data_IF_803699114221
#
_entry.id   IF_803699114221
#
_cell.length_a   1.000
_cell.length_b   1.000
_cell.length_c   1.000
_cell.angle_alpha   90.00
_cell.angle_beta   90.00
_cell.angle_gamma   90.00
#
_symmetry.space_group_name_H-M   'P 1'
#
loop_
_entity.id
_entity.type
_entity.pdbx_description
1 polymer ?
#
# COMPACT_ATOMS: atom_id res chain seq x y z
N UNK A 1 71.37 -4.14 17.03
CA UNK A 1 70.69 -4.22 18.16
C UNK A 1 69.36 -4.79 17.12
N UNK A 2 68.72 -5.91 18.00
CA UNK A 2 67.44 -6.40 17.87
C UNK A 2 67.08 -5.99 19.48
N UNK A 3 65.90 -6.32 19.81
CA UNK A 3 64.41 -6.16 19.04
C UNK A 3 63.23 -6.15 20.46
N UNK A 4 62.28 -5.48 20.03
CA UNK A 4 60.81 -5.35 20.51
C UNK A 4 60.24 -5.37 20.52
N UNK A 5 58.71 -6.24 20.18
CA UNK A 5 58.44 -7.17 21.15
C UNK A 5 56.85 -5.78 21.34
N UNK A 6 55.61 -7.26 21.15
CA UNK A 6 54.10 -6.99 22.37
C UNK A 6 53.14 -6.17 21.38
N UNK A 7 52.65 -6.66 20.73
CA UNK A 7 51.33 -7.41 21.60
C UNK A 7 50.71 -6.89 22.84
N UNK A 8 49.23 -6.66 22.37
CA UNK A 8 48.77 -6.55 23.47
C UNK A 8 47.14 -6.95 22.88
N UNK A 9 46.92 -8.46 23.34
CA UNK A 9 45.52 -9.34 22.91
C UNK A 9 44.68 -8.84 24.22
N UNK A 10 43.48 -8.94 23.92
CA UNK A 10 42.17 -8.86 25.08
C UNK A 10 41.59 -7.08 25.47
N UNK A 11 40.83 -6.80 25.22
CA UNK A 11 39.66 -7.27 25.89
C UNK A 11 38.11 -7.54 25.77
N UNK A 12 37.61 -8.34 25.50
CA UNK A 12 36.64 -8.69 25.74
C UNK A 12 35.90 -8.03 27.47
N UNK A 13 34.80 -7.18 26.74
CA UNK A 13 33.79 -6.56 28.06
C UNK A 13 32.62 -6.44 27.46
N UNK A 14 31.35 -7.87 27.68
CA UNK A 14 30.73 -7.50 28.70
C UNK A 14 29.07 -6.93 28.45
N UNK A 15 28.35 -7.23 27.58
CA UNK A 15 26.80 -6.88 27.90
C UNK A 15 26.96 -6.20 29.01
N UNK A 16 26.34 -5.00 28.58
CA UNK A 16 25.42 -3.97 29.05
C UNK A 16 23.74 -4.13 28.79
N UNK A 17 22.76 -4.87 29.77
CA UNK A 17 21.54 -4.56 29.61
C UNK A 17 21.21 -3.36 29.38
N UNK A 18 21.31 -2.50 28.54
CA UNK A 18 20.29 -1.07 28.78
C UNK A 18 19.10 -1.26 28.29
N UNK A 19 18.25 -2.05 29.06
CA UNK A 19 16.55 -1.75 29.31
C UNK A 19 16.57 0.03 29.58
N UNK A 20 16.63 0.47 28.77
CA UNK A 20 16.28 2.04 28.76
C UNK A 20 14.75 1.50 28.04
N UNK A 21 13.98 1.73 29.11
CA UNK A 21 12.57 2.21 29.37
C UNK A 21 12.13 3.20 28.08
N UNK A 22 12.07 2.62 27.17
CA UNK A 22 11.30 4.05 25.88
C UNK A 22 10.25 3.98 26.24
N UNK A 23 10.17 4.96 27.29
CA UNK A 23 8.36 5.78 27.65
C UNK A 23 7.84 5.69 25.84
N UNK A 24 6.80 4.52 25.96
CA UNK A 24 5.69 4.73 24.84
C UNK A 24 5.09 6.08 25.39
N UNK A 25 6.19 6.97 24.09
CA UNK A 25 5.01 8.69 23.56
C UNK A 25 4.13 8.19 22.77
N UNK A 26 3.12 7.53 23.68
CA UNK A 26 1.45 7.19 22.85
C UNK A 26 1.10 8.84 22.33
N UNK A 27 1.72 8.95 21.11
CA UNK A 27 1.20 10.55 20.31
C UNK A 27 0.09 9.72 19.78
N UNK A 28 -1.10 9.70 20.67
CA UNK A 28 -2.36 9.74 20.31
C UNK A 28 -2.72 10.72 19.47
N UNK A 29 -2.09 11.27 18.28
CA UNK A 29 -2.57 12.16 17.26
C UNK A 29 -3.56 11.54 16.76
N UNK A 30 -4.93 12.25 17.59
CA UNK A 30 -5.81 12.49 17.00
C UNK A 30 -6.23 13.32 15.56
N UNK A 31 -4.69 12.73 14.48
CA UNK A 31 -5.59 12.78 13.19
C UNK A 31 -7.16 12.71 13.05
N UNK A 32 -8.00 13.64 12.87
CA UNK A 32 -9.24 12.97 12.27
C UNK A 32 -8.53 12.37 10.78
N UNK A 33 -8.65 11.06 11.33
CA UNK A 33 -8.16 10.26 10.46
C UNK A 33 -9.16 9.76 8.94
N UNK A 34 -9.20 10.85 8.40
CA UNK A 34 -10.39 10.54 7.11
C UNK A 34 -10.76 9.21 6.87
N UNK A 35 -11.58 8.65 6.56
CA UNK A 35 -11.38 7.09 6.38
C UNK A 35 -11.03 6.05 5.44
N UNK A 36 -9.98 5.98 5.53
CA UNK A 36 -9.22 5.59 4.91
C UNK A 36 -10.12 3.96 4.03
N UNK A 37 -10.49 4.26 2.51
CA UNK A 37 -11.29 3.28 1.64
C UNK A 37 -10.46 2.14 1.22
N UNK A 38 -10.75 1.03 0.80
CA UNK A 38 -10.16 -0.53 0.10
C UNK A 38 -8.93 -0.84 1.13
N UNK A 39 -8.42 -1.91 0.61
CA UNK A 39 -7.18 -3.02 1.12
C UNK A 39 -5.75 -2.43 1.15
N UNK A 40 -4.96 -2.70 1.44
CA UNK A 40 -3.65 -1.79 1.97
C UNK A 40 -3.10 -1.58 0.86
N UNK A 41 -3.24 -2.88 -0.13
CA UNK A 41 -2.94 -2.73 -1.41
C UNK A 41 -3.01 -1.43 -2.44
N UNK A 42 -4.57 -1.01 -2.49
CA UNK A 42 -5.05 0.12 -2.98
C UNK A 42 -5.05 1.57 -2.26
N UNK A 43 -4.95 0.94 -0.51
CA UNK A 43 -4.33 2.03 -0.16
C UNK A 43 -2.98 3.18 -0.46
N UNK A 44 -2.12 2.02 -0.93
CA UNK A 44 -0.75 2.09 -0.98
C UNK A 44 -0.49 2.92 -2.61
N UNK A 45 -1.57 1.98 -3.53
CA UNK A 45 -1.84 2.70 -5.14
C UNK A 45 -2.67 4.28 -5.20
N UNK A 46 -3.09 4.47 -4.11
CA UNK A 46 -3.83 5.75 -3.94
C UNK A 46 -2.73 6.82 -3.43
N UNK A 47 -1.78 6.53 -2.35
CA UNK A 47 -1.08 7.33 -2.04
C UNK A 47 -0.05 7.72 -3.07
N UNK A 48 0.70 6.29 -4.09
CA UNK A 48 1.33 6.55 -5.24
C UNK A 48 0.56 7.67 -6.13
N UNK A 49 -0.03 7.52 -6.49
CA UNK A 49 -1.01 8.35 -7.13
C UNK A 49 -0.97 9.74 -6.73
N UNK A 50 -1.48 9.68 -5.43
CA UNK A 50 -1.20 11.30 -5.16
C UNK A 50 -0.06 11.85 -4.77
N UNK A 51 0.92 11.51 -4.70
CA UNK A 51 2.64 11.62 -4.83
C UNK A 51 3.06 11.89 -6.31
N UNK A 52 2.06 11.70 -6.76
CA UNK A 52 2.22 11.64 -8.64
C UNK A 52 3.66 11.19 -8.77
N UNK A 53 3.44 9.89 -8.54
CA UNK A 53 4.22 8.86 -8.86
C UNK A 53 3.78 7.44 -9.21
N UNK A 54 3.06 7.40 -9.81
CA UNK A 54 2.52 6.43 -10.58
C UNK A 54 2.34 6.39 -11.66
N UNK A 55 3.17 5.86 -12.53
CA UNK A 55 3.34 5.51 -14.54
C UNK A 55 1.76 4.14 -14.43
N UNK A 56 1.40 5.00 -15.64
CA UNK A 56 0.39 4.23 -16.16
C UNK A 56 1.12 3.12 -17.07
N UNK A 57 2.18 3.87 -17.72
CA UNK A 57 2.99 3.07 -19.09
C UNK A 57 3.76 1.78 -18.13
N UNK A 58 3.72 0.59 -19.03
CA UNK A 58 4.95 -1.00 -18.31
C UNK A 58 3.37 -1.92 -18.20
N UNK A 59 2.16 -1.19 -17.45
CA UNK A 59 1.10 -2.16 -16.38
C UNK A 59 0.94 -1.88 -15.17
N UNK A 60 1.29 -1.35 -14.26
CA UNK A 60 1.38 -1.61 -13.30
C UNK A 60 0.13 -1.37 -12.42
N UNK A 61 -0.85 -1.02 -13.23
CA UNK A 61 -1.87 -0.69 -12.91
C UNK A 61 -2.79 -2.50 -12.92
N UNK A 62 -2.36 -2.71 -14.36
CA UNK A 62 -2.59 -4.24 -14.08
C UNK A 62 -2.37 -5.24 -12.83
N UNK A 63 -0.98 -5.01 -12.74
CA UNK A 63 -0.60 -5.67 -11.67
C UNK A 63 -1.31 -5.21 -10.46
N UNK A 64 -1.57 -4.09 -10.09
CA UNK A 64 -2.11 -3.82 -9.20
C UNK A 64 -3.84 -4.81 -8.89
N UNK A 65 -4.12 -4.65 -10.35
CA UNK A 65 -5.76 -5.47 -10.13
C UNK A 65 -5.67 -6.78 -10.33
N UNK A 66 -4.50 -7.38 -10.63
CA UNK A 66 -4.21 -8.94 -10.32
C UNK A 66 -4.08 -9.64 -9.17
N UNK A 67 -3.46 -8.84 -8.48
CA UNK A 67 -2.92 -8.61 -6.62
C UNK A 67 -3.95 -8.57 -6.29
N UNK A 68 -4.71 -7.63 -6.44
CA UNK A 68 -6.21 -7.52 -5.87
C UNK A 68 -7.17 -8.26 -6.04
N UNK A 69 -7.32 -8.97 -6.86
CA UNK A 69 -8.32 -9.70 -7.49
C UNK A 69 -7.76 -11.53 -6.75
N UNK A 70 -6.55 -11.64 -6.51
CA UNK A 70 -5.77 -13.23 -5.82
C UNK A 70 -6.20 -12.57 -4.50
N UNK A 71 -6.12 -11.53 -3.87
CA UNK A 71 -6.35 -11.23 -2.76
C UNK A 71 -8.18 -11.39 -2.40
N UNK A 72 -8.73 -10.77 -3.25
CA UNK A 72 -10.16 -10.29 -2.82
C UNK A 72 -10.84 -12.21 -3.00
N UNK A 73 -10.21 -13.15 -4.09
CA UNK A 73 -10.43 -14.37 -4.02
C UNK A 73 -10.33 -15.21 -2.54
N UNK A 74 -9.62 -14.73 -1.98
CA UNK A 74 -8.99 -15.60 -1.19
C UNK A 74 -9.72 -15.43 0.01
N UNK A 75 -9.63 -13.73 0.62
CA UNK A 75 -10.66 -13.56 1.60
C UNK A 75 -11.81 -12.14 1.20
N UNK A 76 -12.60 -12.53 0.49
CA UNK A 76 -13.33 -10.95 -0.36
C UNK A 76 -14.58 -10.18 1.17
N UNK A 77 -14.56 -10.77 2.29
CA UNK A 77 -15.35 -9.88 3.26
C UNK A 77 -14.14 -8.33 3.84
N UNK A 78 -12.82 -8.36 3.52
CA UNK A 78 -12.12 -7.37 3.89
C UNK A 78 -11.77 -6.54 2.90
N UNK A 79 -12.59 -6.71 1.39
CA UNK A 79 -12.09 -5.88 0.78
C UNK A 79 -13.57 -5.43 -0.15
N UNK A 80 -15.05 -5.07 1.00
CA UNK A 80 -16.05 -4.49 0.95
C UNK A 80 -15.69 -2.91 0.65
N UNK A 81 -15.05 -2.48 1.56
CA UNK A 81 -14.56 -0.96 0.77
C UNK A 81 -13.77 -1.05 -0.15
N UNK A 82 -12.99 -2.13 -1.04
CA UNK A 82 -11.96 -1.78 -1.93
C UNK A 82 -13.00 -1.58 -3.33
N UNK A 83 -14.21 -1.35 -3.76
CA UNK A 83 -15.16 -0.92 -4.63
C UNK A 83 -15.22 0.65 -5.02
N UNK A 84 -14.90 1.16 -3.63
CA UNK A 84 -14.93 2.69 -3.33
C UNK A 84 -13.82 3.37 -3.71
N UNK A 85 -12.67 2.85 -3.32
CA UNK A 85 -11.12 3.54 -3.76
C UNK A 85 -10.73 2.97 -4.98
N UNK A 86 -11.52 1.85 -5.62
CA UNK A 86 -11.11 1.62 -6.89
C UNK A 86 -11.70 2.93 -7.45
N UNK A 87 -13.13 3.90 -7.60
CA UNK A 87 -13.85 4.66 -8.14
C UNK A 87 -13.11 6.00 -7.74
N UNK A 88 -12.53 6.15 -6.42
CA UNK A 88 -11.62 7.16 -6.15
C UNK A 88 -10.35 7.35 -6.51
N UNK A 89 -9.76 5.90 -7.00
CA UNK A 89 -8.57 5.92 -8.18
C UNK A 89 -8.50 6.12 -9.29
N UNK A 90 -9.82 5.96 -10.38
CA UNK A 90 -10.17 5.85 -11.77
C UNK A 90 -10.61 7.45 -11.29
N UNK A 91 -11.14 8.08 -10.73
CA UNK A 91 -11.24 9.72 -10.51
C UNK A 91 -10.14 10.42 -10.41
N UNK A 92 -9.27 9.92 -9.59
CA UNK A 92 -8.05 10.49 -9.56
C UNK A 92 -6.63 10.73 -11.07
N UNK A 93 -7.22 9.46 -11.08
CA UNK A 93 -6.37 9.68 -12.44
C UNK A 93 -7.16 10.00 -13.79
N UNK A 94 -8.19 9.86 -13.65
CA UNK A 94 -9.07 10.73 -15.17
C UNK A 94 -8.83 12.55 -15.23
N UNK A 95 -8.41 12.75 -13.96
CA UNK A 95 -8.42 14.21 -13.60
C UNK A 95 -6.58 14.42 -14.06
N UNK A 96 -5.47 13.75 -13.92
CA UNK A 96 -4.07 14.04 -13.95
C UNK A 96 -4.20 14.64 -15.09
N UNK A 97 -2.97 15.41 -15.62
CA UNK A 97 -2.43 16.14 -16.39
C UNK A 97 -2.03 15.25 -17.44
N UNK A 98 -1.49 15.09 -18.79
CA UNK A 98 -1.32 14.53 -19.32
C UNK A 98 0.77 14.51 -19.17
N UNK A 99 1.06 12.94 -18.98
CA UNK A 99 2.58 13.09 -19.30
C UNK A 99 2.84 11.97 -19.80
N UNK A 100 4.25 11.72 -20.24
CA UNK A 100 4.45 10.21 -21.32
C UNK A 100 4.76 9.24 -20.56
N UNK A 101 5.15 8.95 -19.26
CA UNK A 101 4.47 7.79 -18.55
C UNK A 101 3.30 7.34 -17.94
N UNK A 102 1.93 8.15 -18.53
CA UNK A 102 1.39 8.28 -18.06
C UNK A 102 0.02 7.91 -19.45
N UNK A 103 0.62 7.26 -20.67
CA UNK A 103 0.06 7.24 -21.75
C UNK A 103 -1.58 6.66 -21.68
N UNK A 104 -0.97 4.96 -20.99
CA UNK A 104 -2.56 4.16 -20.24
C UNK A 104 -3.48 4.85 -19.20
N UNK A 105 -3.76 6.00 -18.64
CA UNK A 105 -4.53 6.86 -17.92
C UNK A 105 -5.62 6.17 -18.48
N UNK A 106 -6.37 6.30 -19.51
CA UNK A 106 -7.87 6.10 -20.27
C UNK A 106 -7.97 5.04 -19.61
N UNK A 107 -6.82 3.69 -19.93
CA UNK A 107 -6.98 2.46 -19.88
C UNK A 107 -7.45 1.94 -18.40
N UNK A 108 -6.21 2.37 -17.42
CA UNK A 108 -6.61 2.27 -16.24
C UNK A 108 -7.44 2.81 -15.29
N UNK A 109 -7.94 3.73 -16.11
CA UNK A 109 -9.88 4.37 -15.27
C UNK A 109 -10.58 3.48 -15.65
N UNK A 110 -10.66 3.13 -17.10
CA UNK A 110 -11.47 2.02 -17.61
C UNK A 110 -11.40 0.33 -16.62
N UNK A 111 -10.03 0.48 -16.59
CA UNK A 111 -10.35 -1.20 -15.73
C UNK A 111 -10.49 -0.72 -14.36
N UNK A 112 -10.20 -0.01 -13.54
CA UNK A 112 -10.38 0.46 -11.95
C UNK A 112 -11.85 1.10 -11.82
N UNK A 113 -12.85 1.37 -12.49
CA UNK A 113 -14.19 1.62 -12.77
C UNK A 113 -15.05 0.36 -12.79
N UNK A 114 -14.41 -0.75 -13.57
CA UNK A 114 -14.52 -1.93 -13.95
C UNK A 114 -14.10 -3.01 -12.88
N UNK A 115 -13.31 -3.09 -12.00
CA UNK A 115 -13.39 -3.38 -10.54
C UNK A 115 -14.09 -2.90 -9.35
N UNK A 116 -14.55 -1.53 -9.72
CA UNK A 116 -15.48 -1.18 -8.68
C UNK A 116 -16.45 -1.94 -8.77
N UNK A 117 -17.23 -1.97 -10.18
CA UNK A 117 -18.40 -2.65 -10.01
C UNK A 117 -18.59 -4.17 -10.12
N UNK A 118 -17.55 -5.09 -10.42
CA UNK A 118 -17.46 -6.50 -10.33
C UNK A 118 -17.30 -6.44 -8.49
N UNK A 119 -17.10 -5.92 -7.75
CA UNK A 119 -17.00 -5.47 -5.85
C UNK A 119 -18.19 -5.21 -5.96
N UNK A 120 -18.87 -4.33 -5.89
CA UNK A 120 -20.36 -4.16 -5.76
C UNK A 120 -21.16 -4.90 -6.02
N UNK A 121 -21.33 -6.00 -7.36
CA UNK A 121 -21.89 -6.59 -7.67
C UNK A 121 -21.38 -8.15 -7.11
N UNK A 122 -20.64 -8.30 -6.79
CA UNK A 122 -20.51 -9.66 -5.66
C UNK A 122 -20.85 -9.26 -4.19
N UNK A 123 -21.59 -8.00 -3.72
CA UNK A 123 -21.52 -7.80 -2.48
C UNK A 123 -23.00 -7.87 -2.39
N UNK A 124 -23.68 -7.31 -3.54
CA UNK A 124 -25.03 -7.62 -4.02
C UNK A 124 -25.66 -8.90 -4.16
N UNK A 125 -25.03 -9.91 -4.35
CA UNK A 125 -25.12 -11.02 -4.84
C UNK A 125 -25.32 -12.03 -3.80
N UNK A 126 -25.33 -11.96 -2.77
CA UNK A 126 -24.95 -12.71 -1.10
C UNK A 126 -26.48 -13.29 -0.97
N UNK A 127 -26.36 -14.33 -0.29
CA UNK A 127 -27.38 -15.34 0.01
C UNK A 127 -28.40 -14.52 0.67
N UNK A 128 -29.50 -14.09 0.18
CA UNK A 128 -30.75 -13.41 1.08
C UNK A 128 -31.67 -13.01 -0.36
N UNK A 129 -32.27 -13.77 -0.74
CA UNK A 129 -34.12 -13.84 -1.34
C UNK A 129 -34.29 -15.15 -1.27
N UNK A 130 -34.96 -15.78 0.04
CA UNK A 130 -35.81 -16.89 -0.18
C UNK A 130 -36.84 -15.99 1.10
#
# INVERSE_FOLDING_TARGET
MLPTADAHDLIMSDLEDTTCHTDASDSSSNSDEEPTWGCALLQHVQASIAHDHYPTTGGDYLDAIFIHRSLFAAFPQVHRSCARCFSDLAYSLEKRAWRADRDADTEAVTAFRHEAWMIAASLSSGPGRL
#
